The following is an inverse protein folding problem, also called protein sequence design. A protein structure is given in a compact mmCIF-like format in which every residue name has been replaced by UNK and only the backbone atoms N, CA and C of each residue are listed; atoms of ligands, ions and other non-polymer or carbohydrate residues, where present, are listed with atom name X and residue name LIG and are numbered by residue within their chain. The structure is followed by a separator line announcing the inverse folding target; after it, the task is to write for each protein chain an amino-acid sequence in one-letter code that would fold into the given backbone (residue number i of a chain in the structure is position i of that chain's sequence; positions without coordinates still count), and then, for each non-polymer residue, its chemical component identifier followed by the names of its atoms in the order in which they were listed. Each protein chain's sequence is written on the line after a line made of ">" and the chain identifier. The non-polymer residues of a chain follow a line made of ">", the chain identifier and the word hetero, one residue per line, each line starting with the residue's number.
data_IF_146670612430
#
_entry.id   IF_146670612430
#
_cell.length_a   1.000
_cell.length_b   1.000
_cell.length_c   1.000
_cell.angle_alpha   90.00
_cell.angle_beta   90.00
_cell.angle_gamma   90.00
#
_symmetry.space_group_name_H-M   'P 1'
#
loop_
_entity.id
_entity.type
_entity.pdbx_description
1 polymer ?
#
# COMPACT_ATOMS: atom_id res chain seq x y z
N UNK A 1 44.68 -60.36 -23.77
CA UNK A 1 43.24 -60.07 -22.61
C UNK A 1 44.27 -59.18 -21.52
N UNK A 2 44.18 -58.36 -22.52
CA UNK A 2 44.50 -56.72 -21.85
C UNK A 2 43.57 -55.59 -21.82
N UNK A 3 42.52 -55.85 -22.33
CA UNK A 3 41.24 -55.18 -22.82
C UNK A 3 40.82 -54.48 -21.64
N UNK A 4 40.90 -54.71 -20.47
CA UNK A 4 39.98 -54.04 -19.62
C UNK A 4 40.75 -53.22 -18.14
N UNK A 5 41.62 -52.26 -18.83
CA UNK A 5 42.57 -51.54 -17.99
C UNK A 5 42.37 -50.12 -18.37
N UNK A 6 41.84 -50.07 -19.51
CA UNK A 6 41.55 -48.44 -19.89
C UNK A 6 39.76 -47.78 -19.68
N UNK A 7 39.17 -48.68 -18.92
CA UNK A 7 38.04 -48.18 -18.41
C UNK A 7 37.61 -47.59 -17.44
N UNK A 8 38.94 -47.79 -16.72
CA UNK A 8 38.72 -46.87 -15.21
C UNK A 8 39.65 -45.71 -14.92
N UNK A 9 39.46 -45.06 -16.03
CA UNK A 9 40.12 -43.62 -15.97
C UNK A 9 39.27 -42.56 -15.99
N UNK A 10 38.20 -43.12 -16.91
CA UNK A 10 37.03 -41.83 -17.51
C UNK A 10 36.28 -41.80 -17.12
N UNK A 11 36.00 -41.66 -15.31
CA UNK A 11 34.59 -41.82 -14.34
C UNK A 11 35.51 -40.50 -13.32
N UNK A 12 36.07 -39.83 -13.45
CA UNK A 12 36.28 -38.70 -12.42
C UNK A 12 36.15 -37.60 -13.43
N UNK A 13 34.39 -37.44 -13.94
CA UNK A 13 33.80 -36.42 -14.22
C UNK A 13 33.48 -35.48 -12.73
N UNK A 14 34.26 -34.12 -12.60
CA UNK A 14 34.00 -33.36 -12.16
C UNK A 14 32.56 -33.02 -12.52
N UNK A 15 31.76 -33.54 -10.89
CA UNK A 15 30.50 -33.04 -10.71
C UNK A 15 30.74 -31.38 -10.33
N UNK A 16 30.83 -30.75 -11.32
CA UNK A 16 30.82 -29.26 -11.02
C UNK A 16 29.07 -29.50 -10.85
N UNK A 17 28.95 -29.04 -9.60
CA UNK A 17 27.70 -28.66 -9.25
C UNK A 17 27.71 -27.41 -9.36
N UNK A 18 27.27 -26.70 -10.58
CA UNK A 18 26.91 -25.23 -10.44
C UNK A 18 26.09 -24.79 -9.57
N UNK A 19 26.11 -24.63 -8.21
CA UNK A 19 25.47 -23.71 -6.90
C UNK A 19 24.65 -22.92 -7.61
N UNK A 20 23.56 -23.32 -8.16
CA UNK A 20 21.91 -22.55 -8.22
C UNK A 20 22.03 -21.75 -6.87
N UNK A 21 22.95 -20.26 -7.40
CA UNK A 21 22.53 -19.59 -6.03
C UNK A 21 21.24 -19.05 -6.17
N UNK A 22 20.01 -19.71 -5.16
CA UNK A 22 19.00 -18.98 -5.40
C UNK A 22 18.76 -18.11 -4.31
N UNK A 23 19.02 -16.88 -5.54
CA UNK A 23 18.61 -15.71 -4.86
C UNK A 23 17.64 -15.47 -3.70
N UNK A 24 18.02 -15.59 -2.37
CA UNK A 24 17.03 -15.14 -1.54
C UNK A 24 15.96 -14.08 -2.10
N UNK A 25 15.23 -14.53 -2.01
CA UNK A 25 13.50 -13.43 -2.29
C UNK A 25 14.22 -12.53 -1.00
N UNK A 26 14.34 -11.48 -1.40
CA UNK A 26 14.75 -9.72 -0.61
C UNK A 26 13.62 -9.85 0.83
N UNK A 27 14.28 -9.72 1.90
CA UNK A 27 12.87 -10.04 2.98
C UNK A 27 12.20 -9.10 2.98
N UNK A 28 11.09 -8.86 3.13
CA UNK A 28 10.57 -8.29 3.24
C UNK A 28 10.15 -6.79 4.08
N UNK A 29 9.34 -5.62 3.20
CA UNK A 29 10.16 -4.35 4.16
C UNK A 29 9.58 -4.53 5.51
N UNK A 30 10.42 -4.08 6.71
CA UNK A 30 9.74 -3.97 7.66
C UNK A 30 8.24 -3.28 7.93
N UNK A 31 7.60 -3.93 8.28
CA UNK A 31 6.32 -3.34 8.42
C UNK A 31 6.87 -2.12 8.71
N UNK A 32 6.34 -1.27 7.91
CA UNK A 32 6.22 0.14 8.37
C UNK A 32 5.40 0.48 9.61
N UNK A 33 5.91 2.03 10.44
CA UNK A 33 5.74 1.58 11.86
C UNK A 33 3.70 1.42 11.82
N UNK A 34 3.08 0.80 12.09
CA UNK A 34 2.01 0.03 12.67
C UNK A 34 1.63 1.68 13.42
N UNK A 35 0.72 2.11 13.16
CA UNK A 35 0.42 3.73 14.24
C UNK A 35 -0.58 2.67 14.70
N UNK A 36 -0.25 2.38 16.01
CA UNK A 36 -1.41 2.08 17.18
C UNK A 36 -2.16 3.27 17.54
N UNK A 37 -3.04 3.59 17.16
CA UNK A 37 -3.72 4.74 17.04
C UNK A 37 -3.15 5.23 18.82
N UNK A 38 -2.08 5.99 19.12
CA UNK A 38 -2.28 6.18 20.64
C UNK A 38 -2.18 7.41 20.51
N UNK A 39 -3.29 8.10 21.36
CA UNK A 39 -4.04 9.47 21.62
C UNK A 39 -2.35 10.01 22.17
N UNK A 40 -1.90 10.92 21.48
CA UNK A 40 -1.18 12.23 21.75
C UNK A 40 0.44 11.71 20.78
N UNK A 41 0.47 10.52 19.67
CA UNK A 41 0.95 10.86 18.79
C UNK A 41 1.28 11.75 18.06
N UNK A 42 3.00 12.47 18.14
CA UNK A 42 2.54 13.56 16.84
C UNK A 42 4.05 13.87 16.37
N UNK A 43 4.29 12.42 15.87
CA UNK A 43 5.15 12.03 14.88
C UNK A 43 4.93 12.37 13.55
N UNK A 44 5.46 12.28 12.63
CA UNK A 44 4.72 12.39 11.12
C UNK A 44 3.98 11.09 10.71
N UNK A 45 3.06 11.23 10.09
CA UNK A 45 1.98 9.96 9.39
C UNK A 45 2.96 9.69 8.33
N UNK A 46 2.90 8.55 7.71
CA UNK A 46 3.82 8.15 6.52
C UNK A 46 2.85 8.33 5.39
N UNK A 47 2.94 8.79 4.01
CA UNK A 47 2.33 8.76 3.25
C UNK A 47 2.52 7.07 2.64
N UNK A 48 1.13 7.11 2.51
CA UNK A 48 1.05 5.28 1.91
C UNK A 48 0.05 5.50 0.66
N UNK A 49 0.25 4.49 -0.37
CA UNK A 49 -0.32 4.00 -1.14
C UNK A 49 -1.96 3.61 -0.92
N UNK A 50 -3.12 3.90 -1.80
CA UNK A 50 -4.33 3.34 -1.83
C UNK A 50 -4.64 1.86 -1.84
N UNK A 51 -3.51 1.52 -2.71
CA UNK A 51 -3.80 -0.06 -2.33
C UNK A 51 -3.01 -0.80 -0.63
N UNK A 52 -2.22 0.54 -0.49
CA UNK A 52 -1.91 -0.18 1.30
C UNK A 52 -2.52 -0.03 1.96
N UNK A 53 -3.49 1.43 2.11
CA UNK A 53 -4.24 1.96 2.63
C UNK A 53 -5.36 1.18 2.89
N UNK A 54 -5.98 -0.05 1.85
CA UNK A 54 -6.52 -1.07 2.39
C UNK A 54 -6.54 -2.05 3.01
N UNK A 55 -5.57 -2.27 3.14
CA UNK A 55 -4.72 -3.41 3.72
C UNK A 55 -4.86 -3.04 5.19
N UNK A 56 -5.07 -1.86 5.56
CA UNK A 56 -5.02 -1.46 6.90
C UNK A 56 -5.84 -1.72 8.01
N UNK A 57 -6.08 -1.67 9.09
CA UNK A 57 -7.16 -1.98 10.64
C UNK A 57 -7.58 -0.60 10.56
N UNK A 58 -8.72 -1.23 11.10
CA UNK A 58 -9.92 -0.17 11.50
C UNK A 58 -9.16 0.66 12.45
N UNK A 59 -9.72 1.82 12.15
CA UNK A 59 -9.13 3.29 12.85
C UNK A 59 -7.85 3.36 12.35
N UNK A 60 -7.27 2.88 11.52
CA UNK A 60 -5.59 3.42 11.66
C UNK A 60 -5.25 4.53 10.33
N UNK A 61 -4.75 5.61 10.85
CA UNK A 61 -4.59 6.97 10.67
C UNK A 61 -3.82 6.61 8.94
N UNK A 62 -3.59 7.14 8.01
CA UNK A 62 -3.36 6.99 6.53
C UNK A 62 -3.51 8.94 6.28
N UNK A 63 -1.93 8.84 5.48
CA UNK A 63 -2.04 10.11 4.60
C UNK A 63 -1.78 9.18 2.93
N UNK A 64 -3.16 9.70 2.18
CA UNK A 64 -2.63 9.28 0.75
C UNK A 64 -2.46 10.45 -0.03
N UNK A 65 -2.55 10.01 -1.56
CA UNK A 65 -2.03 11.33 -2.37
C UNK A 65 -2.80 10.81 -3.82
N UNK A 66 -3.41 11.24 -4.50
CA UNK A 66 -4.18 11.36 -5.62
C UNK A 66 -5.28 12.03 -6.08
N UNK A 67 -6.31 11.63 -6.55
CA UNK A 67 -7.70 12.63 -7.27
C UNK A 67 -8.49 12.26 -6.69
N UNK A 68 -9.55 12.94 -7.34
CA UNK A 68 -10.99 12.79 -6.39
C UNK A 68 -11.75 12.62 -8.00
N UNK A 69 -11.73 11.38 -8.55
CA UNK A 69 -12.30 11.06 -9.70
C UNK A 69 -14.02 11.15 -9.98
N UNK A 70 -14.82 11.07 -8.94
CA UNK A 70 -16.31 10.89 -9.10
C UNK A 70 -16.57 11.67 -7.49
N UNK A 71 -17.85 11.93 -7.98
CA UNK A 71 -18.71 12.09 -6.59
C UNK A 71 -19.93 10.92 -6.53
N UNK A 72 -19.77 10.36 -5.43
CA UNK A 72 -20.90 9.10 -5.65
C UNK A 72 -22.32 9.66 -4.65
N UNK A 73 -22.57 10.91 -4.34
CA UNK A 73 -23.85 11.36 -3.67
C UNK A 73 -23.47 11.24 -1.95
N UNK A 74 -23.80 12.02 -1.65
CA UNK A 74 -24.03 12.57 0.40
C UNK A 74 -22.39 13.43 0.21
N UNK A 75 -21.85 13.04 1.22
CA UNK A 75 -20.31 12.90 1.79
C UNK A 75 -18.85 11.72 0.88
N UNK A 76 -19.55 10.68 0.28
CA UNK A 76 -19.15 9.83 -0.83
C UNK A 76 -18.21 10.07 -1.96
N UNK A 77 -16.62 10.10 -2.41
CA UNK A 77 -16.21 10.15 -3.25
C UNK A 77 -15.79 9.07 -3.72
N UNK A 78 -15.85 8.93 -5.24
CA UNK A 78 -13.98 7.75 -5.77
C UNK A 78 -12.59 8.57 -5.24
N UNK A 79 -11.68 8.14 -4.64
CA UNK A 79 -10.44 8.45 -5.15
C UNK A 79 -9.39 7.46 -5.28
N UNK A 80 -8.73 8.39 -6.31
CA UNK A 80 -7.71 7.03 -7.30
C UNK A 80 -6.31 7.70 -7.00
N UNK A 81 -5.26 6.40 -7.08
CA UNK A 81 -4.21 6.94 -7.17
C UNK A 81 -3.21 5.71 -8.11
N UNK A 82 -1.84 5.82 -8.23
CA UNK A 82 -1.32 4.63 -9.26
C UNK A 82 -1.59 3.43 -9.15
N UNK A 83 -2.04 3.05 -7.98
CA UNK A 83 -2.09 1.89 -6.90
C UNK A 83 -3.40 1.32 -6.99
N UNK A 84 -4.31 1.90 -6.88
CA UNK A 84 -5.93 1.38 -6.84
C UNK A 84 -6.51 2.91 -6.77
N UNK A 85 -8.09 2.21 -6.22
CA UNK A 85 -8.81 3.42 -6.24
C UNK A 85 -9.98 2.96 -4.48
N UNK A 86 -10.41 3.80 -3.87
CA UNK A 86 -10.53 3.65 -2.24
C UNK A 86 -11.88 5.11 -2.26
N UNK A 87 -12.95 4.03 -1.59
CA UNK A 87 -13.88 5.18 -1.17
C UNK A 87 -13.88 6.50 0.12
N UNK A 88 -13.53 7.60 -0.93
CA UNK A 88 -13.54 8.66 0.12
C UNK A 88 -14.51 9.06 1.19
N UNK A 89 -14.19 9.33 2.18
CA UNK A 89 -15.44 10.01 2.85
C UNK A 89 -15.03 11.63 3.15
N UNK A 90 -15.92 12.52 2.59
CA UNK A 90 -15.41 14.11 3.36
C UNK A 90 -16.69 14.67 3.78
N UNK A 91 -16.72 14.83 5.22
CA UNK A 91 -17.67 15.67 6.04
C UNK A 91 -17.76 17.44 5.32
N UNK A 92 -19.21 17.79 5.42
CA UNK A 92 -19.07 19.17 5.36
C UNK A 92 -18.15 20.12 5.94
N UNK A 93 -17.72 19.55 7.26
CA UNK A 93 -16.46 20.21 7.91
C UNK A 93 -15.51 19.97 7.39
N UNK A 94 -15.07 19.28 7.03
CA UNK A 94 -13.73 19.04 6.13
C UNK A 94 -13.61 19.94 4.82
N UNK A 95 -14.51 19.94 4.29
CA UNK A 95 -15.09 21.13 3.27
C UNK A 95 -14.71 22.37 3.42
N UNK A 96 -15.38 22.44 4.22
CA UNK A 96 -14.87 24.10 5.05
C UNK A 96 -14.21 24.38 5.24
N UNK A 97 -13.43 23.89 6.14
CA UNK A 97 -11.72 24.51 6.22
C UNK A 97 -10.73 23.84 5.21
N UNK A 98 -11.33 23.20 4.40
CA UNK A 98 -10.24 23.66 3.09
C UNK A 98 -10.68 24.89 2.27
N UNK A 99 -11.52 25.33 2.32
CA UNK A 99 -12.53 26.51 1.74
C UNK A 99 -11.71 26.76 0.28
N UNK A 100 -11.59 25.73 -1.02
CA UNK A 100 -11.16 25.83 -2.33
C UNK A 100 -11.91 24.29 -3.13
N UNK A 101 -12.13 24.86 -4.16
CA UNK A 101 -12.59 23.95 -5.11
C UNK A 101 -12.01 22.69 -5.10
N UNK A 102 -12.09 21.57 -5.24
CA UNK A 102 -11.22 20.70 -5.80
C UNK A 102 -11.85 19.91 -7.64
N UNK A 103 -11.21 19.87 -8.19
CA UNK A 103 -10.71 19.58 -9.82
C UNK A 103 -10.60 18.30 -9.98
N UNK A 104 -11.04 17.35 -11.03
CA UNK A 104 -10.47 15.86 -11.17
C UNK A 104 -9.41 16.06 -11.63
N UNK A 105 -8.77 17.13 -12.41
CA UNK A 105 -7.23 16.78 -12.28
C UNK A 105 -5.85 17.09 -11.21
N UNK A 106 -6.64 17.90 -10.23
CA UNK A 106 -5.73 18.48 -8.85
C UNK A 106 -5.67 17.42 -8.16
N UNK A 107 -4.18 17.00 -7.94
CA UNK A 107 -3.15 16.20 -6.70
C UNK A 107 -3.58 16.79 -5.40
N UNK A 108 -4.10 15.88 -4.69
CA UNK A 108 -4.68 16.25 -3.03
C UNK A 108 -3.71 14.96 -2.38
N UNK A 109 -3.57 15.81 -1.15
CA UNK A 109 -3.08 14.98 -0.21
C UNK A 109 -4.45 15.29 0.69
N UNK A 110 -4.54 13.72 1.61
CA UNK A 110 -5.72 13.44 2.42
C UNK A 110 -4.71 13.01 3.75
N UNK A 111 -5.35 13.24 4.97
CA UNK A 111 -4.91 12.63 5.84
C UNK A 111 -6.46 12.09 6.58
N UNK A 112 -6.09 11.21 7.21
CA UNK A 112 -7.34 10.44 7.57
C UNK A 112 -7.21 9.13 8.20
N UNK A 113 -8.44 8.35 8.18
CA UNK A 113 -8.15 7.15 9.00
C UNK A 113 -9.52 6.02 8.02
N UNK A 114 -8.60 4.84 8.17
CA UNK A 114 -9.22 3.75 7.31
C UNK A 114 -10.38 3.07 7.97
N UNK A 115 -11.83 3.54 7.64
CA UNK A 115 -12.97 2.70 7.82
C UNK A 115 -12.80 1.66 7.43
N UNK A 116 -13.58 0.54 8.29
CA UNK A 116 -14.36 -1.03 7.79
C UNK A 116 -15.94 -0.84 7.86
N UNK A 117 -16.47 -0.13 7.20
CA UNK A 117 -18.26 -0.08 7.80
C UNK A 117 -18.38 -2.09 7.61
N UNK A 118 -19.55 -1.58 9.03
CA UNK A 118 -20.24 -3.00 9.08
C UNK A 118 -20.79 -3.71 8.44
N UNK A 119 -21.70 -3.10 7.61
CA UNK A 119 -22.59 -3.48 6.26
C UNK A 119 -21.61 -3.73 5.01
N UNK A 120 -20.62 -3.57 4.72
CA UNK A 120 -20.17 -3.95 3.74
C UNK A 120 -18.93 -4.57 4.27
N UNK A 121 -18.41 -5.61 4.59
CA UNK A 121 -17.42 -6.37 5.03
C UNK A 121 -16.90 -6.70 3.01
N UNK A 122 -15.22 -5.65 3.38
CA UNK A 122 -14.16 -5.60 2.58
C UNK A 122 -14.26 -5.20 1.61
N UNK A 123 -14.47 -3.79 1.55
CA UNK A 123 -14.35 -2.40 0.72
C UNK A 123 -14.12 -1.56 2.26
N UNK A 124 -13.24 -1.24 2.27
CA UNK A 124 -12.70 0.29 3.31
C UNK A 124 -12.53 1.40 2.57
N UNK A 125 -13.38 2.32 3.40
CA UNK A 125 -13.53 3.79 3.13
C UNK A 125 -12.20 4.59 4.14
N UNK A 126 -11.65 5.49 3.25
CA UNK A 126 -11.32 6.78 4.45
C UNK A 126 -11.87 7.61 4.22
N UNK A 127 -12.15 8.02 5.75
CA UNK A 127 -12.43 9.11 6.26
C UNK A 127 -11.66 10.07 6.39
N UNK A 128 -11.53 11.14 5.72
CA UNK A 128 -10.60 12.41 5.60
C UNK A 128 -10.85 13.50 6.86
N UNK A 129 -9.82 13.38 7.50
CA UNK A 129 -9.69 14.53 8.56
C UNK A 129 -8.97 15.97 8.28
N UNK A 130 -8.28 16.24 7.26
CA UNK A 130 -7.50 17.23 6.35
C UNK A 130 -7.21 16.80 4.95
N UNK A 131 -7.49 18.01 4.51
CA UNK A 131 -7.24 17.85 2.85
C UNK A 131 -6.40 19.20 2.62
N UNK A 132 -5.08 19.01 1.52
CA UNK A 132 -4.14 19.83 0.88
C UNK A 132 -4.34 19.15 -0.17
N UNK A 133 -4.56 20.60 -1.48
CA UNK A 133 -4.18 20.58 -2.51
C UNK A 133 -2.24 20.91 -2.75
N UNK A 134 -2.00 20.04 -3.58
CA UNK A 134 -0.18 19.69 -3.81
C UNK A 134 0.09 20.61 -5.36
#
# INVERSE_FOLDING_TARGET
>A
MKKYTLFFVCCLVLFFTAGTAFAQPAPPPPPGPQGTGQYGYTGPVQTVTVAQAKTLGHRTPAVVRGTIVQALGGDLYTFRDSSGVITLRIGPREWQYFGSTINPTDTIEISGEVHWPRHNWGTPELHARLIRKI
#
